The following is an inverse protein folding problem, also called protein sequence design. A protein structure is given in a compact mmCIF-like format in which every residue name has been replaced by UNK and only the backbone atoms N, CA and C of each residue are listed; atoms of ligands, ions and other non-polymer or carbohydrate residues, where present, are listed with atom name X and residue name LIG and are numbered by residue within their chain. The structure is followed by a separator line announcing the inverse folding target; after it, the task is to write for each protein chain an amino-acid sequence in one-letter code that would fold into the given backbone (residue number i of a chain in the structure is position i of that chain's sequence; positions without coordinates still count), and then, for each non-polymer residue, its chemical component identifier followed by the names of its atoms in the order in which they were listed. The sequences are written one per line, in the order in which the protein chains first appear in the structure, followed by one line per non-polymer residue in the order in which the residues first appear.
data_IF_759264808894
#
_entry.id   IF_759264808894
#
_cell.length_a   1.000
_cell.length_b   1.000
_cell.length_c   1.000
_cell.angle_alpha   90.00
_cell.angle_beta   90.00
_cell.angle_gamma   90.00
#
_symmetry.space_group_name_H-M   'P 1'
#
loop_
_entity.id
_entity.type
_entity.pdbx_description
1 polymer ?
#
# COMPACT_ATOMS: atom_id res chain seq x y z
N UNK A 1 2.37 -16.19 -6.23
CA UNK A 1 2.68 -15.11 -5.46
C UNK A 1 3.36 -14.30 -5.45
N UNK A 2 3.19 -13.04 -5.33
CA UNK A 2 3.69 -11.63 -5.86
C UNK A 2 5.11 -11.35 -4.66
N UNK A 3 4.99 -12.20 -3.87
CA UNK A 3 6.57 -11.95 -2.93
C UNK A 3 7.28 -13.27 -2.33
N UNK A 4 8.29 -13.33 -2.59
CA UNK A 4 8.89 -14.42 -1.98
C UNK A 4 9.15 -14.37 -0.78
N UNK A 5 10.54 -14.98 -0.13
CA UNK A 5 11.06 -14.76 1.27
C UNK A 5 11.77 -12.87 0.75
N UNK A 6 11.09 -12.06 1.80
CA UNK A 6 11.86 -10.98 1.26
C UNK A 6 12.35 -10.67 2.59
N UNK A 7 13.42 -9.52 2.43
CA UNK A 7 13.91 -8.68 3.79
C UNK A 7 12.80 -7.80 4.08
N UNK A 8 12.70 -6.92 5.27
CA UNK A 8 12.25 -5.60 5.45
C UNK A 8 12.73 -4.42 3.94
N UNK A 9 13.69 -4.47 3.91
CA UNK A 9 14.64 -3.26 3.27
C UNK A 9 13.46 -3.55 1.02
N UNK A 10 13.51 -4.89 1.10
CA UNK A 10 12.54 -5.01 -0.03
C UNK A 10 11.32 -4.73 0.11
N UNK A 11 10.59 -5.32 1.28
CA UNK A 11 9.24 -4.66 1.46
C UNK A 11 9.05 -3.30 1.07
N UNK A 12 9.80 -2.76 2.17
CA UNK A 12 9.76 -1.32 2.56
C UNK A 12 10.27 -0.34 1.11
N UNK A 13 11.36 -0.64 0.26
CA UNK A 13 11.28 -0.17 -1.27
C UNK A 13 10.19 -0.15 -2.02
N UNK A 14 9.41 -1.49 -1.94
CA UNK A 14 8.33 -1.77 -2.73
C UNK A 14 7.25 -0.93 -2.61
N UNK A 15 6.64 -0.61 -1.51
CA UNK A 15 5.80 0.35 -0.82
C UNK A 15 5.94 1.47 -1.17
N UNK A 16 7.33 2.06 -0.85
CA UNK A 16 7.71 3.40 -1.22
C UNK A 16 7.62 3.41 -2.75
N UNK A 17 7.78 2.68 -3.51
CA UNK A 17 7.93 2.88 -5.34
C UNK A 17 6.28 2.58 -5.14
N UNK A 18 5.20 2.00 -4.33
CA UNK A 18 3.65 2.51 -4.51
C UNK A 18 3.20 3.62 -4.15
N UNK A 19 3.60 4.31 -3.13
CA UNK A 19 3.33 5.51 -2.73
C UNK A 19 4.25 6.66 -3.81
N UNK A 20 5.44 6.74 -4.10
CA UNK A 20 5.81 7.50 -5.15
C UNK A 20 4.99 7.52 -6.70
N UNK A 21 4.71 5.99 -6.90
CA UNK A 21 3.39 6.21 -8.25
C UNK A 21 2.22 6.83 -7.68
N UNK A 22 1.53 6.76 -6.74
CA UNK A 22 0.31 7.41 -6.39
C UNK A 22 0.57 8.80 -6.42
N UNK A 23 1.68 9.37 -6.02
CA UNK A 23 1.99 10.80 -6.06
C UNK A 23 2.02 11.40 -7.68
N UNK A 24 2.64 10.16 -8.64
CA UNK A 24 2.95 10.68 -9.73
C UNK A 24 1.67 10.63 -10.80
N UNK A 25 0.87 9.72 -10.27
CA UNK A 25 -0.73 9.04 -11.49
C UNK A 25 -1.98 9.86 -10.28
N UNK A 26 -2.18 9.81 -9.05
CA UNK A 26 -3.24 10.34 -8.59
C UNK A 26 -3.40 11.81 -7.94
N UNK A 27 -4.46 12.28 -8.39
CA UNK A 27 -5.12 13.65 -7.75
C UNK A 27 -4.52 13.81 -6.06
N UNK A 28 -3.68 15.02 -5.72
CA UNK A 28 -3.12 14.87 -4.41
C UNK A 28 -4.20 14.89 -3.00
N UNK A 29 -5.14 15.00 -3.38
CA UNK A 29 -6.38 14.48 -1.97
C UNK A 29 -6.48 13.15 -2.26
N UNK A 30 -5.84 12.56 -3.68
CA UNK A 30 -6.36 11.06 -3.70
C UNK A 30 -5.13 9.77 -3.37
N UNK A 31 -3.97 10.33 -2.95
CA UNK A 31 -2.51 9.67 -2.78
C UNK A 31 -3.02 8.64 -1.72
N UNK A 32 -1.98 7.73 -2.59
CA UNK A 32 -2.13 6.57 -1.10
C UNK A 32 -1.49 6.74 -0.01
N UNK A 33 -2.59 6.17 1.38
CA UNK A 33 -1.05 6.29 2.52
C UNK A 33 -0.97 4.84 2.75
N UNK A 34 0.59 4.78 2.86
CA UNK A 34 1.25 3.60 3.72
C UNK A 34 1.59 3.06 5.27
N UNK A 35 0.72 2.59 5.79
CA UNK A 35 1.43 1.88 7.04
C UNK A 35 1.77 0.88 7.45
N UNK A 36 3.15 1.12 7.91
CA UNK A 36 3.55 -0.41 8.18
C UNK A 36 3.84 -0.23 9.80
N UNK A 37 2.87 -1.48 10.25
CA UNK A 37 3.12 -2.36 11.77
C UNK A 37 3.81 -3.32 11.71
N UNK A 38 4.94 -2.73 12.43
CA UNK A 38 5.71 -4.30 13.31
C UNK A 38 5.04 -4.69 14.73
N UNK A 39 5.33 -5.53 14.76
CA UNK A 39 5.09 -6.45 16.26
C UNK A 39 6.46 -7.49 16.86
N UNK A 40 7.36 -6.82 17.48
CA UNK A 40 8.29 -7.90 17.86
C UNK A 40 8.24 -8.57 18.84
N UNK A 41 7.98 -9.73 19.01
CA UNK A 41 7.89 -10.61 19.91
C UNK A 41 8.77 -10.98 20.91
N UNK A 42 10.12 -11.24 20.98
CA UNK A 42 11.21 -10.97 21.67
C UNK A 42 10.65 -9.75 22.56
N UNK A 43 10.84 -8.47 22.27
CA UNK A 43 10.74 -7.48 22.89
C UNK A 43 9.80 -6.64 23.38
N UNK A 44 8.25 -7.11 23.08
CA UNK A 44 7.00 -7.02 22.93
C UNK A 44 6.48 -5.43 22.53
N UNK A 45 7.50 -4.99 21.55
CA UNK A 45 7.39 -3.90 21.17
C UNK A 45 6.54 -3.86 19.81
N UNK A 46 5.41 -2.42 19.80
CA UNK A 46 4.67 -1.78 18.78
C UNK A 46 5.83 -0.69 18.14
N UNK A 47 5.52 -0.95 16.62
CA UNK A 47 6.30 -0.17 16.05
C UNK A 47 5.24 0.21 15.06
N UNK A 48 4.58 1.41 14.58
CA UNK A 48 3.61 2.03 13.34
C UNK A 48 4.70 3.40 12.65
N UNK A 49 4.69 3.18 11.48
CA UNK A 49 5.29 4.07 10.76
C UNK A 49 4.65 4.15 9.42
N UNK A 50 4.25 5.24 9.43
CA UNK A 50 3.62 5.95 7.91
C UNK A 50 4.21 6.64 6.58
N UNK A 51 4.00 6.50 5.37
CA UNK A 51 4.51 6.98 4.04
C UNK A 51 6.36 6.96 4.32
N UNK A 52 6.62 8.41 4.01
CA UNK A 52 8.42 8.37 4.10
C UNK A 52 9.29 7.73 5.06
N UNK A 53 8.36 7.80 6.53
CA UNK A 53 8.56 7.04 7.43
C UNK A 53 9.23 5.43 7.51
N UNK A 54 8.71 5.13 6.77
CA UNK A 54 9.17 3.30 6.66
C UNK A 54 10.37 3.73 6.14
N UNK A 55 11.36 4.56 5.75
CA UNK A 55 12.76 4.63 5.64
C UNK A 55 13.69 4.51 6.85
N UNK A 56 12.85 4.66 8.14
CA UNK A 56 13.54 4.77 9.10
C UNK A 56 13.43 3.58 9.45
N UNK A 57 12.61 2.61 9.63
CA UNK A 57 12.20 1.50 9.49
C UNK A 57 12.99 -0.03 8.78
N UNK A 58 13.81 0.49 7.98
CA UNK A 58 14.83 -0.08 7.03
C UNK A 58 15.67 -0.76 7.98
N UNK A 59 16.01 0.16 8.93
CA UNK A 59 17.41 0.05 9.75
C UNK A 59 16.59 -0.96 11.14
N UNK A 60 15.47 -1.45 11.61
CA UNK A 60 15.27 -2.11 12.42
C UNK A 60 15.32 -3.80 12.15
N UNK A 61 15.99 -4.37 13.31
CA UNK A 61 16.29 -6.20 12.71
C UNK A 61 15.41 -6.90 14.01
N UNK A 62 14.20 -7.05 13.41
CA UNK A 62 13.38 -7.88 13.70
C UNK A 62 13.54 -9.49 13.55
N UNK A 63 14.03 -9.86 14.64
CA UNK A 63 14.21 -11.60 14.62
C UNK A 63 12.94 -12.29 13.92
N UNK A 64 12.32 -12.08 15.79
CA UNK A 64 10.74 -13.19 15.07
C UNK A 64 9.83 -11.89 15.64
N UNK A 65 8.35 -12.30 14.90
CA UNK A 65 7.13 -11.25 14.79
C UNK A 65 6.36 -11.39 13.96
N UNK A 66 5.50 -10.22 13.91
CA UNK A 66 4.72 -10.02 12.95
C UNK A 66 4.99 -8.65 12.24
N UNK A 67 4.69 -8.78 11.20
CA UNK A 67 4.80 -7.40 9.90
C UNK A 67 3.08 -7.18 9.22
N UNK A 68 2.68 -6.18 9.30
CA UNK A 68 1.79 -5.71 8.37
C UNK A 68 1.81 -4.74 7.39
N UNK A 69 1.17 -4.51 6.43
CA UNK A 69 1.64 -3.53 5.72
C UNK A 69 -0.60 -2.91 5.14
N UNK A 70 -0.62 -1.71 5.52
CA UNK A 70 -2.17 -1.33 5.43
C UNK A 70 -1.94 -0.17 4.09
N UNK A 71 -2.18 -0.66 3.46
CA UNK A 71 -2.11 0.24 1.70
C UNK A 71 -3.74 1.17 1.73
N UNK A 72 -4.08 2.31 2.38
CA UNK A 72 -4.65 3.21 2.55
C UNK A 72 -5.16 3.78 1.04
N UNK A 73 -6.48 3.52 0.18
CA UNK A 73 -6.71 4.35 -0.89
C UNK A 73 -7.13 5.49 -0.72
N UNK A 74 -6.96 6.59 -0.87
CA UNK A 74 -7.65 8.18 -0.35
C UNK A 74 -8.40 8.50 -1.13
N UNK A 75 -9.52 8.97 -1.05
CA UNK A 75 -10.62 9.23 -1.62
C UNK A 75 -11.38 8.06 -2.71
N UNK A 76 -11.23 6.74 -1.94
CA UNK A 76 -11.98 6.08 -2.37
C UNK A 76 -12.28 5.16 -1.03
N UNK A 77 -12.93 4.15 -1.13
CA UNK A 77 -13.51 3.06 -0.17
C UNK A 77 -12.14 1.78 0.12
N UNK A 78 -11.71 1.86 -0.58
CA UNK A 78 -10.49 0.76 -0.49
C UNK A 78 -9.31 0.78 0.35
N UNK A 79 -9.34 -0.35 1.34
CA UNK A 79 -8.00 -0.46 2.02
C UNK A 79 -7.26 -2.06 1.64
N UNK A 80 -6.14 -1.95 1.41
CA UNK A 80 -5.09 -3.38 1.47
C UNK A 80 -5.11 -3.92 2.58
N UNK A 81 -4.81 -4.80 3.29
CA UNK A 81 -3.72 -5.12 4.21
C UNK A 81 -2.96 -6.50 3.68
N UNK A 82 -1.27 -6.40 4.16
CA UNK A 82 -0.70 -7.72 4.10
C UNK A 82 -0.07 -7.84 5.20
N UNK A 83 -0.59 -9.51 5.39
CA UNK A 83 0.57 -9.50 6.62
C UNK A 83 1.65 -10.41 6.05
N UNK A 84 2.68 -10.55 6.93
CA UNK A 84 3.73 -11.07 7.33
C UNK A 84 4.04 -11.92 8.53
N UNK A 85 4.77 -13.16 8.64
CA UNK A 85 5.39 -13.95 9.85
C UNK A 85 6.41 -13.39 9.58
N UNK A 86 7.26 -12.87 10.46
CA UNK A 86 9.08 -12.68 10.71
C UNK A 86 9.33 -13.57 11.43
N UNK A 87 10.29 -14.49 10.88
CA UNK A 87 11.54 -15.56 10.88
C UNK A 87 11.90 -15.32 10.63
N UNK A 88 13.60 -15.65 11.43
CA UNK A 88 15.02 -15.59 11.47
C UNK A 88 14.98 -14.38 9.97
N UNK A 89 14.91 -13.06 10.96
CA UNK A 89 14.75 -11.96 10.01
C UNK A 89 14.13 -11.93 8.30
N UNK A 90 13.75 -12.63 8.26
CA UNK A 90 12.88 -13.13 6.83
C UNK A 90 11.19 -12.84 7.50
N UNK A 91 10.58 -12.16 6.09
CA UNK A 91 9.28 -11.87 6.16
C UNK A 91 8.51 -12.60 5.38
N UNK A 92 7.94 -13.75 5.82
CA UNK A 92 6.81 -14.33 5.02
C UNK A 92 6.06 -14.29 4.57
N UNK A 93 4.75 -14.47 3.75
CA UNK A 93 3.65 -13.72 3.64
C UNK A 93 3.06 -14.53 3.92
N UNK A 94 1.60 -14.00 5.32
CA UNK A 94 0.59 -14.58 5.73
C UNK A 94 -0.69 -14.69 5.64
N UNK A 95 -0.89 -13.25 5.16
CA UNK A 95 -2.37 -13.52 4.39
C UNK A 95 -2.40 -11.82 3.99
N UNK A 96 -3.55 -11.54 2.88
CA UNK A 96 -4.09 -10.78 2.63
C UNK A 96 -5.56 -11.03 2.39
N UNK A 97 -5.75 -9.22 3.04
CA UNK A 97 -7.13 -9.32 3.23
C UNK A 97 -7.43 -7.54 2.23
N UNK A 98 -8.62 -7.08 1.49
CA UNK A 98 -9.02 -6.14 0.85
C UNK A 98 -10.28 -5.51 1.63
N UNK A 99 -10.29 -4.43 1.57
CA UNK A 99 -11.61 -3.79 2.23
C UNK A 99 -12.44 -2.88 1.00
N UNK A 100 -13.47 -3.21 1.05
CA UNK A 100 -14.06 -2.11 0.41
C UNK A 100 -15.50 -1.42 1.44
N UNK A 101 -14.83 -0.27 1.98
CA UNK A 101 -15.64 0.01 3.18
C UNK A 101 -15.58 -0.49 4.01
N UNK A 102 -16.71 -1.23 4.42
CA UNK A 102 -16.58 -1.87 5.77
C UNK A 102 -16.63 -3.27 5.44
N UNK A 103 -16.92 -3.49 4.06
CA UNK A 103 -16.79 -4.89 4.06
C UNK A 103 -15.55 -5.56 3.60
N UNK A 104 -14.86 -6.69 4.33
CA UNK A 104 -13.95 -7.49 4.28
C UNK A 104 -14.00 -8.57 2.67
N UNK A 105 -12.96 -7.99 1.65
CA UNK A 105 -13.01 -9.30 0.56
C UNK A 105 -11.89 -9.50 0.29
N UNK A 106 -11.98 -11.13 -0.33
CA UNK A 106 -10.94 -11.67 -1.12
C UNK A 106 -10.01 -10.89 -1.87
N UNK A 107 -8.74 -11.56 -1.93
CA UNK A 107 -7.59 -10.85 -2.88
C UNK A 107 -8.34 -10.70 -4.39
N UNK A 108 -8.95 -11.69 -5.16
CA UNK A 108 -9.10 -11.70 -6.21
C UNK A 108 -10.45 -10.74 -6.65
N UNK A 109 -11.61 -10.60 -5.79
CA UNK A 109 -12.44 -9.77 -5.51
C UNK A 109 -11.63 -8.71 -5.51
N UNK A 110 -10.80 -8.08 -4.82
CA UNK A 110 -10.64 -6.53 -4.30
C UNK A 110 -9.54 -6.10 -5.99
N UNK A 111 -8.78 -6.84 -5.93
CA UNK A 111 -7.70 -6.80 -7.02
C UNK A 111 -8.71 -6.27 -8.92
N UNK A 112 -10.11 -6.92 -8.49
CA UNK A 112 -10.92 -7.06 -9.87
C UNK A 112 -11.64 -5.48 -10.00
N UNK A 113 -11.85 -4.96 -8.49
CA UNK A 113 -12.43 -3.56 -8.69
C UNK A 113 -11.35 -2.71 -8.20
N UNK A 114 -10.07 -2.33 -8.18
CA UNK A 114 -8.88 -1.77 -7.54
C UNK A 114 -8.73 -0.60 -8.81
N UNK A 115 -8.71 -1.07 -10.27
CA UNK A 115 -8.41 -0.65 -11.14
C UNK A 115 -9.72 0.22 -11.61
N UNK A 116 -10.94 -0.11 -11.62
CA UNK A 116 -12.15 0.52 -11.89
C UNK A 116 -12.34 2.11 -10.90
N UNK A 117 -12.01 2.07 -9.68
CA UNK A 117 -11.98 2.73 -8.60
C UNK A 117 -10.93 3.63 -8.99
N UNK A 118 -9.84 3.13 -8.91
CA UNK A 118 -8.13 4.10 -9.25
C UNK A 118 -8.60 5.05 -10.29
N UNK A 119 -9.23 4.51 -11.48
CA UNK A 119 -9.07 5.38 -12.18
C UNK A 119 -10.11 6.61 -12.75
N UNK A 120 -11.19 6.88 -11.65
CA UNK A 120 -11.95 8.01 -11.35
C UNK A 120 -11.68 9.04 -10.45
N UNK A 121 -10.05 8.43 -9.57
CA UNK A 121 -9.24 9.10 -8.91
C UNK A 121 -7.59 9.68 -9.41
N UNK A 122 -7.50 9.25 -10.52
CA UNK A 122 -6.52 9.81 -11.38
C UNK A 122 -6.36 10.61 -11.72
N UNK A 123 -5.29 11.41 -11.98
CA UNK A 123 -4.88 12.80 -12.57
C UNK A 123 -5.10 12.60 -14.35
N UNK A 124 -5.92 13.54 -14.54
CA UNK A 124 -5.95 14.29 -16.37
C UNK A 124 -4.71 13.99 -16.49
N UNK A 125 -4.22 13.03 -17.67
CA UNK A 125 -2.84 13.23 -18.35
C UNK A 125 -3.49 14.31 -19.66
N UNK A 126 -3.00 15.26 -19.63
CA UNK A 126 -3.32 16.35 -20.12
C UNK A 126 -3.67 16.16 -21.72
N UNK A 127 -3.44 16.62 -22.91
CA UNK A 127 -4.84 17.64 -23.20
C UNK A 127 -6.44 17.15 -23.64
N UNK A 128 -7.49 16.51 -23.21
CA UNK A 128 -8.39 16.44 -23.95
C UNK A 128 -9.20 17.96 -24.60
N UNK A 129 -9.31 18.29 -25.12
CA UNK A 129 -10.37 19.84 -25.86
C UNK A 129 -11.52 19.91 -25.09
N UNK A 130 -12.01 20.62 -24.35
CA UNK A 130 -13.57 20.47 -23.72
C UNK A 130 -13.71 21.71 -24.44
N UNK A 131 -13.72 21.85 -25.42
CA UNK A 131 -14.37 22.75 -26.46
C UNK A 131 -14.97 22.50 -27.46
N UNK A 132 -15.67 21.80 -27.86
CA UNK A 132 -16.68 21.54 -29.22
C UNK A 132 -17.56 22.87 -29.49
N UNK A 133 -16.95 23.85 -29.34
CA UNK A 133 -18.43 25.26 -29.38
C UNK A 133 -17.31 26.15 -30.29
N UNK A 134 -15.70 26.33 -29.94
CA UNK A 134 -14.88 27.42 -30.17
C UNK A 134 -14.80 27.23 -31.42
N UNK A 135 -15.57 26.63 -32.19
CA UNK A 135 -14.89 26.70 -33.67
C UNK A 135 -16.12 27.24 -34.76
N UNK A 136 -16.48 27.95 -34.75
CA UNK A 136 -17.07 29.07 -35.85
C UNK A 136 -16.45 28.90 -37.25
#
# INVERSE_FOLDING_TARGET
MLFGETTLKELIRTYLNLLQNSRQFLKQSCQIEVVLHLNDKMHQHKIEVRNEQLKQAEQLRICEGLAAIEVIYQGTQLKAYHAFDISDHRYLPKYFVGWMGNQKVDKDYFISHLEPELRQIAKPCLNCVIFPGLFV
#
